data_IF_454565422933
#
_entry.id   IF_454565422933
#
_cell.length_a   1.000
_cell.length_b   1.000
_cell.length_c   1.000
_cell.angle_alpha   90.00
_cell.angle_beta   90.00
_cell.angle_gamma   90.00
#
_symmetry.space_group_name_H-M   'P 1'
#
loop_
_entity.id
_entity.type
_entity.pdbx_description
1 polymer ?
#
# COMPACT_ATOMS: atom_id res chain seq x y z
N UNK A 1 -10.34 3.90 -28.64
CA UNK A 1 -11.03 3.32 -26.98
C UNK A 1 -11.70 4.36 -26.80
N UNK A 2 -13.19 4.60 -26.71
CA UNK A 2 -14.38 5.15 -25.97
C UNK A 2 -13.67 5.99 -25.13
N UNK A 3 -13.69 7.12 -24.56
CA UNK A 3 -13.23 8.30 -24.06
C UNK A 3 -14.02 7.86 -22.44
N UNK A 4 -14.70 7.45 -21.93
CA UNK A 4 -15.70 7.13 -21.00
C UNK A 4 -14.51 5.66 -20.65
N UNK A 5 -14.24 4.84 -21.23
CA UNK A 5 -13.59 3.72 -20.49
C UNK A 5 -12.26 3.97 -20.09
N UNK A 6 -11.67 5.27 -20.54
CA UNK A 6 -10.53 5.67 -20.13
C UNK A 6 -10.32 6.53 -19.41
N UNK A 7 -11.70 7.13 -18.78
CA UNK A 7 -11.86 7.73 -18.06
C UNK A 7 -12.47 6.96 -16.41
N UNK A 8 -12.83 6.04 -16.77
CA UNK A 8 -12.99 5.36 -15.36
C UNK A 8 -11.76 4.14 -15.16
N UNK A 9 -10.43 3.93 -16.29
CA UNK A 9 -9.29 3.00 -15.80
C UNK A 9 -9.04 3.82 -15.34
N UNK A 10 -8.64 5.56 -15.31
CA UNK A 10 -7.96 5.89 -14.75
C UNK A 10 -8.01 6.38 -13.49
N UNK A 11 -9.16 6.40 -13.00
CA UNK A 11 -9.85 6.50 -11.87
C UNK A 11 -9.97 4.92 -10.98
N UNK A 12 -10.13 4.29 -11.56
CA UNK A 12 -9.73 2.76 -10.45
C UNK A 12 -8.57 2.90 -10.32
N UNK A 13 -7.47 2.78 -11.59
CA UNK A 13 -6.15 3.04 -10.86
C UNK A 13 -5.47 3.51 -10.22
N UNK A 14 -6.14 5.17 -10.19
CA UNK A 14 -5.59 5.88 -8.69
C UNK A 14 -5.86 5.49 -7.55
N UNK A 15 -7.54 4.57 -7.51
CA UNK A 15 -7.77 3.93 -6.37
C UNK A 15 -6.75 2.61 -5.98
N UNK A 16 -6.91 1.81 -7.19
CA UNK A 16 -5.98 0.80 -6.90
C UNK A 16 -4.44 0.86 -6.36
N UNK A 17 -3.93 2.28 -7.02
CA UNK A 17 -2.69 2.25 -7.00
C UNK A 17 -2.15 2.85 -5.59
N UNK A 18 -3.24 3.69 -5.13
CA UNK A 18 -3.00 3.55 -3.60
C UNK A 18 -3.40 2.61 -2.56
N UNK A 19 -4.34 1.90 -2.86
CA UNK A 19 -4.49 0.83 -2.01
C UNK A 19 -3.66 -0.43 -1.87
N UNK A 20 -2.61 -0.44 -2.47
CA UNK A 20 -1.40 -1.02 -3.14
C UNK A 20 -0.29 -0.57 -2.31
N UNK A 21 -0.25 0.78 -2.47
CA UNK A 21 1.13 1.42 -2.16
C UNK A 21 1.00 1.83 -0.35
N UNK A 22 -0.43 1.78 -0.04
CA UNK A 22 -0.68 1.96 1.13
C UNK A 22 -0.69 0.52 2.31
N UNK A 23 -0.77 -0.68 1.06
CA UNK A 23 -0.40 -1.68 1.98
C UNK A 23 0.97 -2.18 2.06
N UNK A 24 1.24 -1.87 0.76
CA UNK A 24 3.42 -2.01 0.89
C UNK A 24 3.56 -1.25 1.59
N UNK A 25 3.41 0.33 2.27
CA UNK A 25 4.13 1.08 3.00
C UNK A 25 3.71 0.69 4.76
N UNK A 26 2.52 0.02 4.67
CA UNK A 26 1.83 -0.45 6.12
C UNK A 26 3.18 -1.53 6.19
N UNK A 27 3.25 -2.49 5.38
CA UNK A 27 4.67 -3.84 5.54
C UNK A 27 5.23 -2.98 6.08
N UNK A 28 6.32 -2.05 5.17
CA UNK A 28 7.50 -1.50 5.81
C UNK A 28 7.26 -1.31 7.17
N UNK A 29 6.35 -0.16 7.66
CA UNK A 29 5.98 -0.01 8.81
C UNK A 29 6.16 -0.72 9.98
N UNK A 30 5.28 -2.11 9.26
CA UNK A 30 5.47 -3.36 10.58
C UNK A 30 7.35 -3.64 10.64
N UNK A 31 7.67 -3.76 9.66
CA UNK A 31 9.26 -4.18 9.75
C UNK A 31 9.90 -3.10 10.66
N UNK A 32 9.81 -1.94 10.58
CA UNK A 32 10.62 -1.15 11.18
C UNK A 32 9.53 -1.14 12.98
N UNK A 33 8.43 -1.29 13.19
CA UNK A 33 7.98 -1.86 14.60
C UNK A 33 8.69 -2.93 15.08
N UNK A 34 8.89 -3.94 14.34
CA UNK A 34 9.22 -4.98 14.91
C UNK A 34 10.52 -5.51 15.06
N UNK A 35 11.56 -4.67 13.90
CA UNK A 35 12.76 -3.91 14.75
C UNK A 35 12.92 -2.60 16.22
N UNK A 36 12.02 -2.18 16.44
CA UNK A 36 11.87 -1.56 17.49
C UNK A 36 11.48 -2.37 18.74
N UNK A 37 10.80 -3.22 18.84
CA UNK A 37 9.97 -3.99 19.57
C UNK A 37 11.29 -5.26 20.06
N UNK A 38 11.96 -5.69 19.04
CA UNK A 38 12.94 -6.63 18.88
C UNK A 38 14.10 -5.91 19.73
N UNK A 39 14.13 -4.70 19.76
CA UNK A 39 15.11 -3.75 20.09
C UNK A 39 15.41 -3.71 21.78
N UNK A 40 14.14 -3.61 22.09
CA UNK A 40 13.45 -3.61 23.10
C UNK A 40 12.98 -4.91 24.52
N UNK A 41 13.09 -5.89 23.73
CA UNK A 41 13.03 -7.25 24.37
C UNK A 41 11.44 -7.84 24.59
N UNK A 42 10.51 -6.93 23.87
CA UNK A 42 9.43 -7.15 24.21
C UNK A 42 8.51 -8.25 23.24
N UNK A 43 9.08 -8.63 22.19
CA UNK A 43 9.39 -9.83 21.29
C UNK A 43 9.93 -11.10 21.55
N UNK A 44 9.32 -12.12 21.68
CA UNK A 44 10.12 -13.40 21.51
C UNK A 44 10.38 -14.08 20.01
N UNK A 45 11.34 -14.27 19.59
CA UNK A 45 12.04 -14.52 18.72
C UNK A 45 11.15 -15.41 17.54
N UNK A 46 10.72 -15.90 18.31
CA UNK A 46 9.49 -16.93 17.14
C UNK A 46 8.27 -15.90 16.41
N UNK A 47 7.95 -14.96 17.38
CA UNK A 47 6.67 -14.40 16.92
C UNK A 47 7.49 -13.11 15.98
N UNK A 48 8.97 -12.66 16.71
CA UNK A 48 9.72 -11.65 15.46
C UNK A 48 9.72 -12.19 14.03
N UNK A 49 10.20 -13.78 14.10
CA UNK A 49 10.30 -14.07 12.76
C UNK A 49 8.82 -13.92 11.97
N UNK A 50 7.53 -14.50 12.45
CA UNK A 50 6.63 -14.77 11.84
C UNK A 50 6.25 -13.16 11.45
N UNK A 51 6.29 -12.29 12.06
CA UNK A 51 5.92 -11.03 11.63
C UNK A 51 6.78 -10.01 10.71
N UNK A 52 8.30 -10.47 11.08
CA UNK A 52 8.83 -9.48 9.65
C UNK A 52 8.60 -10.29 8.33
N UNK A 53 8.23 -12.04 8.21
CA UNK A 53 7.80 -12.68 6.96
C UNK A 53 6.89 -12.68 7.01
N UNK A 54 5.71 -11.97 7.55
CA UNK A 54 4.17 -11.88 6.87
C UNK A 54 4.79 -9.97 6.50
N UNK A 55 5.02 -9.17 7.38
CA UNK A 55 5.22 -7.78 6.84
C UNK A 55 6.16 -7.82 5.55
N UNK A 56 7.09 -8.31 4.85
CA UNK A 56 7.54 -8.90 4.08
C UNK A 56 7.44 -9.42 2.73
N UNK A 57 6.48 -10.09 2.96
CA UNK A 57 5.74 -11.09 2.07
C UNK A 57 4.82 -9.87 1.47
N UNK A 58 3.96 -9.42 2.18
CA UNK A 58 3.14 -7.89 2.12
C UNK A 58 3.41 -6.61 1.62
N UNK A 59 4.92 -6.68 1.90
CA UNK A 59 5.38 -5.40 1.09
C UNK A 59 5.76 -5.81 -0.23
N UNK A 60 6.46 -6.96 -0.27
CA UNK A 60 7.17 -7.32 -1.62
C UNK A 60 5.75 -7.44 -2.99
N UNK A 61 4.75 -8.14 -1.99
CA UNK A 61 3.47 -8.65 -2.99
C UNK A 61 2.48 -7.14 -3.54
N UNK A 62 2.34 -6.63 -2.40
CA UNK A 62 1.37 -5.14 -3.14
C UNK A 62 2.71 -4.42 -3.57
N UNK A 63 3.80 -3.73 -3.37
CA UNK A 63 4.96 -3.42 -4.51
C UNK A 63 5.47 -4.04 -5.73
N UNK A 64 5.55 -5.35 -5.88
CA UNK A 64 4.99 -5.66 -6.96
C UNK A 64 4.12 -5.32 -7.63
N UNK A 65 2.97 -6.02 -7.74
CA UNK A 65 1.92 -5.57 -8.14
C UNK A 65 1.54 -4.47 -8.58
N UNK A 66 2.33 -3.41 -7.80
CA UNK A 66 1.98 -1.84 -7.90
C UNK A 66 2.63 -1.68 -9.41
N UNK A 67 3.84 -1.98 -8.94
CA UNK A 67 4.95 -2.55 -10.44
C UNK A 67 4.34 -2.74 -11.52
N UNK A 68 3.53 -4.06 -11.28
CA UNK A 68 2.93 -4.87 -12.94
C UNK A 68 1.94 -3.95 -13.16
N UNK A 69 1.10 -3.06 -12.78
CA UNK A 69 -0.13 -2.72 -13.11
C UNK A 69 0.34 -1.11 -13.40
N UNK A 70 1.45 -0.57 -12.91
CA UNK A 70 1.39 0.49 -14.09
C UNK A 70 2.24 0.40 -14.70
N UNK A 71 2.90 -0.67 -14.82
CA UNK A 71 3.72 -0.85 -16.31
C UNK A 71 2.57 -1.77 -17.79
N UNK A 72 1.90 -2.54 -17.06
CA UNK A 72 0.74 -2.39 -17.99
C UNK A 72 -0.38 -1.05 -18.34
N UNK A 73 -0.75 -0.51 -17.62
CA UNK A 73 -1.32 0.60 -17.37
C UNK A 73 -0.75 1.77 -18.42
N UNK A 74 0.73 2.24 -18.20
CA UNK A 74 1.50 3.11 -19.37
C UNK A 74 1.98 1.83 -20.64
N UNK A 75 2.15 1.00 -20.52
CA UNK A 75 3.25 0.57 -21.48
C UNK A 75 2.08 -0.27 -22.63
N UNK A 76 1.44 -1.21 -22.05
CA UNK A 76 0.21 -1.68 -22.56
C UNK A 76 -0.58 -1.00 -23.35
N UNK A 77 -1.73 0.28 -22.08
CA UNK A 77 -2.91 0.47 -22.78
C UNK A 77 -2.54 1.78 -23.33
N UNK A 78 -1.06 2.46 -23.19
CA UNK A 78 -0.83 3.74 -23.44
C UNK A 78 -1.46 4.67 -22.60
N UNK A 79 -2.05 4.92 -21.33
CA UNK A 79 -2.63 5.15 -20.99
C UNK A 79 -1.98 6.02 -20.02
N UNK A 80 -1.85 7.91 -19.51
CA UNK A 80 -1.34 8.33 -18.56
C UNK A 80 -0.78 10.04 -19.33
N UNK A 81 -1.27 9.87 -20.87
CA UNK A 81 -0.35 10.53 -21.55
C UNK A 81 -1.36 12.25 -21.69
N UNK A 82 -2.93 11.89 -21.21
CA UNK A 82 -3.73 13.24 -21.45
C UNK A 82 -3.94 13.46 -20.55
N UNK A 83 -3.72 14.94 -20.35
CA UNK A 83 -4.26 15.75 -19.05
C UNK A 83 -5.40 15.29 -18.21
N UNK A 84 -5.89 15.52 -18.52
CA UNK A 84 -7.91 14.96 -18.40
C UNK A 84 -7.84 13.21 -17.50
N UNK A 85 -6.56 12.27 -18.09
CA UNK A 85 -6.67 10.96 -17.60
C UNK A 85 -5.85 11.40 -15.74
N UNK A 86 -4.68 12.44 -16.30
CA UNK A 86 -3.98 12.48 -15.08
C UNK A 86 -4.54 13.14 -14.50
N UNK A 87 -5.73 13.99 -14.45
CA UNK A 87 -6.33 14.70 -13.14
C UNK A 87 -7.39 13.51 -12.72
N UNK A 88 -8.04 12.94 -13.57
CA UNK A 88 -8.89 11.62 -12.65
C UNK A 88 -7.83 11.17 -12.02
N UNK A 89 -7.34 10.33 -12.49
CA UNK A 89 -6.22 9.80 -11.50
C UNK A 89 -6.05 10.45 -10.51
N UNK A 90 -5.21 11.73 -10.15
CA UNK A 90 -5.22 12.18 -9.07
C UNK A 90 -6.13 12.54 -8.13
N UNK A 91 -6.83 13.04 -8.83
CA UNK A 91 -8.54 13.36 -7.78
C UNK A 91 -8.90 12.01 -6.99
N UNK A 92 -8.91 10.94 -7.86
CA UNK A 92 -9.03 9.30 -7.16
C UNK A 92 -8.13 9.14 -6.04
N UNK A 93 -7.03 9.38 -6.47
CA UNK A 93 -5.65 8.83 -5.63
C UNK A 93 -5.74 9.71 -4.42
N UNK A 94 -6.09 10.90 -4.37
CA UNK A 94 -5.98 11.56 -3.32
C UNK A 94 -7.07 11.95 -2.16
N UNK A 95 -8.21 11.44 -2.54
CA UNK A 95 -9.45 11.21 -2.41
C UNK A 95 -8.87 9.67 -1.28
N UNK A 96 -8.36 8.92 -1.99
CA UNK A 96 -8.00 7.53 -1.52
C UNK A 96 -7.20 7.40 -0.27
N UNK A 97 -6.00 8.76 -0.78
CA UNK A 97 -4.75 8.43 0.19
C UNK A 97 -5.67 9.33 1.19
N UNK A 98 -6.37 10.34 1.57
CA UNK A 98 -7.16 11.35 2.42
C UNK A 98 -7.29 10.46 3.55
N UNK A 99 -8.26 9.47 2.80
CA UNK A 99 -9.20 7.99 3.46
C UNK A 99 -8.02 6.99 4.52
N UNK A 100 -6.91 6.76 3.52
CA UNK A 100 -5.64 5.92 4.09
C UNK A 100 -5.13 6.52 5.48
N UNK A 101 -4.99 8.32 5.15
CA UNK A 101 -3.61 8.71 6.68
C UNK A 101 -4.97 9.09 7.96
N UNK A 102 -6.31 9.05 7.45
CA UNK A 102 -7.05 9.50 8.55
C UNK A 102 -6.77 8.02 9.17
N UNK A 103 -6.27 7.18 9.25
CA UNK A 103 -6.76 5.62 9.77
C UNK A 103 -5.26 5.09 10.13
N UNK A 104 -4.28 6.12 9.51
CA UNK A 104 -2.75 5.24 9.61
C UNK A 104 -2.44 5.68 11.04
N UNK A 105 -2.09 6.83 11.86
CA UNK A 105 -2.60 6.67 13.15
C UNK A 105 -2.80 5.74 13.62
N UNK A 106 -3.76 5.23 13.86
CA UNK A 106 -4.36 4.13 15.00
C UNK A 106 -3.77 2.98 14.26
N UNK A 107 -3.48 2.60 12.86
CA UNK A 107 -2.38 1.20 12.75
C UNK A 107 -1.25 1.08 13.17
N UNK A 108 -0.57 2.22 12.88
CA UNK A 108 1.26 2.50 13.55
C UNK A 108 0.86 2.23 15.11
N UNK A 109 0.11 2.63 16.04
CA UNK A 109 -0.20 2.91 17.72
C UNK A 109 -0.42 1.26 17.58
N UNK A 110 -1.13 -0.12 17.10
CA UNK A 110 -1.53 -1.33 16.96
C UNK A 110 -0.18 -1.70 16.79
N UNK A 111 0.73 -1.67 15.84
CA UNK A 111 1.77 -2.45 15.27
C UNK A 111 2.85 -2.01 16.46
N UNK A 112 2.40 -1.20 17.39
CA UNK A 112 4.00 -1.10 18.26
C UNK A 112 3.53 -1.79 19.46
N UNK A 113 2.14 -2.33 19.30
CA UNK A 113 1.76 -3.07 20.80
C UNK A 113 2.38 -4.45 20.53
N UNK A 114 2.68 -4.72 21.68
CA UNK A 114 3.31 -6.05 21.90
C UNK A 114 2.17 -7.14 22.26
N UNK A 115 2.35 -8.47 21.67
CA UNK A 115 0.96 -9.70 21.91
C UNK A 115 -0.22 -9.28 21.21
N UNK A 116 -0.46 -8.64 20.22
CA UNK A 116 -2.04 -8.56 19.93
C UNK A 116 -2.06 -9.46 18.52
N UNK A 117 -0.74 -10.24 17.67
CA UNK A 117 -0.60 -11.17 16.76
C UNK A 117 -1.11 -12.14 17.26
N UNK A 118 -1.02 -12.55 18.31
CA UNK A 118 -0.84 -14.11 18.31
C UNK A 118 -2.27 -15.03 18.84
N UNK A 119 -3.20 -14.38 18.73
CA UNK A 119 -4.78 -15.11 18.46
C UNK A 119 -4.87 -15.27 17.40
#
# INVERSE_FOLDING_TARGET
>A
MHPAHVAVLAIVMGFVSVDLFSRAWMGLMSLVASAVLAHRDELAGRELRSRLHTALAVMLLNAGLLAVLFHFYSRVHGLGTTTLECLLYLIAASVRMLVFLRGVSRRIDEMLTPGRDGR
#
